data_IF_351554348157
#
_entry.id   IF_351554348157
#
_cell.length_a   1.000
_cell.length_b   1.000
_cell.length_c   1.000
_cell.angle_alpha   90.00
_cell.angle_beta   90.00
_cell.angle_gamma   90.00
#
_symmetry.space_group_name_H-M   'P 1'
#
loop_
_entity.id
_entity.type
_entity.pdbx_description
1 polymer ?
#
# COMPACT_ATOMS: atom_id res chain seq x y z
N UNK A 1 -23.75 -11.27 1.27
CA UNK A 1 -22.41 -11.27 1.34
C UNK A 1 -21.09 -10.53 0.84
N UNK A 2 -20.65 -9.15 0.86
CA UNK A 2 -19.53 -8.66 0.13
C UNK A 2 -18.34 -9.59 -0.13
N UNK A 3 -17.92 -9.71 -1.01
CA UNK A 3 -16.27 -10.48 -0.30
C UNK A 3 -15.38 -9.80 -0.70
N UNK A 4 -14.26 -9.86 -0.31
CA UNK A 4 -13.14 -8.96 -0.27
C UNK A 4 -11.89 -10.42 -0.36
N UNK A 5 -11.44 -9.11 -1.62
CA UNK A 5 -10.03 -9.93 -2.28
C UNK A 5 -8.74 -9.96 -1.54
N UNK A 6 -8.12 -8.39 -0.98
CA UNK A 6 -7.19 -8.49 0.08
C UNK A 6 -7.42 -7.63 1.45
N UNK A 7 -7.08 -8.20 2.67
CA UNK A 7 -7.36 -7.74 3.53
C UNK A 7 -5.69 -7.12 4.05
N UNK A 8 -5.12 -6.46 4.43
CA UNK A 8 -3.88 -5.35 4.18
C UNK A 8 -3.81 -4.84 5.62
N UNK A 9 -2.66 -5.02 6.58
CA UNK A 9 -2.87 -3.93 7.69
C UNK A 9 -1.55 -3.68 7.64
N UNK A 10 -1.02 -2.28 7.45
CA UNK A 10 0.13 -1.49 7.46
C UNK A 10 0.21 -0.36 8.64
N UNK A 11 1.80 -0.61 8.79
CA UNK A 11 2.14 -0.01 10.24
C UNK A 11 3.56 0.07 10.24
N UNK A 12 3.95 1.40 10.58
CA UNK A 12 5.42 1.89 11.02
C UNK A 12 5.81 1.35 12.18
N UNK A 13 7.32 0.97 11.81
CA UNK A 13 8.23 0.80 13.45
C UNK A 13 8.56 1.94 13.76
N UNK A 14 9.19 1.53 14.81
CA UNK A 14 9.81 2.66 15.77
C UNK A 14 11.00 3.52 15.13
N UNK A 15 11.89 2.77 13.66
CA UNK A 15 12.66 3.62 12.35
C UNK A 15 11.85 4.02 12.06
N UNK A 16 10.57 4.27 11.91
CA UNK A 16 10.04 4.76 11.27
C UNK A 16 9.78 3.88 9.71
N UNK A 17 10.52 2.63 9.57
CA UNK A 17 9.53 1.46 8.39
C UNK A 17 8.60 1.39 7.97
N UNK A 18 7.77 1.43 6.78
CA UNK A 18 6.58 0.57 7.05
C UNK A 18 6.76 -0.70 6.46
N UNK A 19 5.80 -1.41 7.41
CA UNK A 19 5.49 -2.82 7.25
C UNK A 19 3.89 -2.98 6.91
N UNK A 20 4.43 -4.48 6.21
CA UNK A 20 2.54 -4.79 5.78
C UNK A 20 2.18 -6.13 5.71
N UNK A 21 0.95 -6.79 6.34
CA UNK A 21 0.86 -7.92 6.57
C UNK A 21 -0.55 -7.92 5.27
N UNK A 22 -0.25 -9.13 4.85
CA UNK A 22 -1.60 -8.70 3.40
C UNK A 22 -1.83 -10.51 4.13
N UNK A 23 -3.55 -10.70 3.88
CA UNK A 23 -4.25 -11.52 4.23
C UNK A 23 -5.13 -11.62 2.60
N UNK A 24 -4.72 -12.57 1.53
CA UNK A 24 -5.43 -12.92 0.85
C UNK A 24 -6.57 -13.90 1.08
N UNK A 25 -7.99 -13.33 0.87
CA UNK A 25 -9.24 -14.03 1.09
C UNK A 25 -10.03 -14.75 -0.26
N UNK A 26 -10.22 -13.59 -1.25
CA UNK A 26 -10.63 -14.31 -2.58
C UNK A 26 -9.98 -13.61 -3.90
N UNK A 27 -9.69 -14.62 -4.49
CA UNK A 27 -8.33 -13.73 -5.92
C UNK A 27 -9.44 -13.01 -6.65
N UNK A 28 -10.52 -13.89 -6.52
CA UNK A 28 -12.00 -13.17 -7.63
C UNK A 28 -12.63 -12.07 -7.79
N UNK A 29 -12.49 -11.51 -6.12
CA UNK A 29 -13.20 -10.01 -5.75
C UNK A 29 -12.58 -9.00 -6.28
N UNK A 30 -13.18 -7.97 -6.69
CA UNK A 30 -12.55 -6.94 -6.85
C UNK A 30 -12.31 -5.82 -6.02
N UNK A 31 -13.30 -5.72 -4.53
CA UNK A 31 -12.61 -5.17 -3.01
C UNK A 31 -11.60 -5.08 -2.64
N UNK A 32 -11.01 -3.86 -2.39
CA UNK A 32 -9.65 -4.38 -0.99
C UNK A 32 -9.92 -3.47 -0.19
N UNK A 33 -9.28 -4.19 1.27
CA UNK A 33 -9.36 -3.65 2.34
C UNK A 33 -8.12 -3.42 3.22
N UNK A 34 -7.81 -1.78 3.35
CA UNK A 34 -6.69 -1.64 3.62
C UNK A 34 -6.58 -0.79 5.10
N UNK A 35 -6.13 -1.30 6.17
CA UNK A 35 -6.55 -0.74 7.60
C UNK A 35 -4.66 0.31 7.96
N UNK A 36 -4.41 0.99 7.93
CA UNK A 36 -3.30 1.66 8.09
C UNK A 36 -3.45 2.58 9.49
N UNK A 37 -2.49 1.71 10.25
CA UNK A 37 -2.76 1.65 11.83
C UNK A 37 -2.03 2.69 12.38
N UNK A 38 -1.39 3.33 12.07
CA UNK A 38 -0.77 4.57 12.31
C UNK A 38 -2.08 5.69 12.29
N UNK A 39 -2.74 5.80 10.76
CA UNK A 39 -3.62 6.77 10.65
C UNK A 39 -5.12 6.50 11.50
N UNK A 40 -4.86 5.17 12.05
CA UNK A 40 -6.20 4.44 12.86
C UNK A 40 -7.65 4.93 11.31
N UNK A 41 -7.00 4.35 10.64
CA UNK A 41 -7.74 4.50 9.05
C UNK A 41 -8.16 2.95 7.67
N UNK A 42 -8.86 2.97 7.36
CA UNK A 42 -9.54 2.12 6.67
C UNK A 42 -9.77 2.68 5.33
N UNK A 43 -9.38 2.16 4.16
CA UNK A 43 -9.40 2.43 2.91
C UNK A 43 -10.14 1.28 2.63
N UNK A 44 -11.37 1.49 1.74
CA UNK A 44 -11.91 0.43 0.81
C UNK A 44 -12.13 0.75 -0.31
N UNK A 45 -11.14 0.09 -1.53
CA UNK A 45 -11.00 0.15 -2.73
C UNK A 45 -11.42 -1.11 -3.95
N UNK A 46 -11.50 -0.71 -4.86
CA UNK A 46 -11.29 -1.57 -5.90
C UNK A 46 -9.84 -2.03 -6.49
N UNK A 47 -10.08 -2.88 -7.45
CA UNK A 47 -8.72 -3.23 -7.48
C UNK A 47 -8.24 -2.64 -8.34
N UNK A 48 -8.74 -1.38 -9.55
CA UNK A 48 -7.62 -0.62 -10.30
C UNK A 48 -6.96 0.40 -9.63
N UNK A 49 -8.00 1.02 -8.47
CA UNK A 49 -7.29 1.86 -7.15
C UNK A 49 -6.02 1.16 -6.73
N UNK A 50 -6.23 0.15 -6.13
CA UNK A 50 -5.36 -0.93 -5.34
C UNK A 50 -3.83 -1.22 -6.38
N UNK A 51 -4.02 -1.31 -7.59
CA UNK A 51 -3.10 -1.27 -8.52
C UNK A 51 -2.46 0.18 -9.24
N UNK A 52 -3.05 1.58 -8.75
CA UNK A 52 -2.42 2.49 -9.48
C UNK A 52 -1.46 2.86 -8.82
N UNK A 53 -0.71 3.52 -9.37
CA UNK A 53 0.71 3.92 -8.94
C UNK A 53 0.96 4.60 -8.05
N UNK A 54 0.21 5.38 -7.57
CA UNK A 54 -0.17 6.84 -6.09
C UNK A 54 -0.50 4.83 -4.72
N UNK A 55 -1.33 3.88 -5.22
CA UNK A 55 -1.60 2.82 -3.62
C UNK A 55 -0.39 2.05 -3.77
N UNK A 56 0.12 1.44 -5.09
CA UNK A 56 1.57 0.65 -5.01
C UNK A 56 2.91 1.65 -4.03
N UNK A 57 3.22 2.68 -4.72
CA UNK A 57 4.19 3.50 -4.23
C UNK A 57 3.82 4.13 -2.81
N UNK A 58 3.09 4.56 -2.49
CA UNK A 58 3.00 5.48 -1.33
C UNK A 58 2.44 4.58 -0.49
N UNK A 59 1.26 4.48 -0.07
CA UNK A 59 0.21 3.20 0.59
C UNK A 59 1.29 2.00 0.98
N UNK A 60 1.60 1.06 -0.23
CA UNK A 60 1.97 -0.11 -0.11
C UNK A 60 3.79 0.03 -0.22
N UNK A 61 4.44 0.74 -0.12
CA UNK A 61 5.72 1.39 -1.22
C UNK A 61 5.94 -0.05 -1.64
N UNK A 62 5.33 -0.94 -2.50
CA UNK A 62 5.24 -1.43 -3.82
C UNK A 62 6.38 -0.83 -5.15
N UNK A 63 7.78 -1.04 -4.87
CA UNK A 63 7.83 0.43 -6.18
C UNK A 63 9.07 -0.78 -6.89
N UNK A 64 8.91 -0.20 -8.16
CA UNK A 64 9.88 -0.70 -9.18
C UNK A 64 11.02 -0.56 -9.18
N UNK A 65 12.56 -1.41 -8.76
CA UNK A 65 13.78 -0.55 -8.34
C UNK A 65 14.37 -0.50 -9.51
N UNK A 66 14.32 -1.06 -10.81
CA UNK A 66 14.64 -0.55 -12.07
C UNK A 66 14.19 1.06 -12.60
N UNK A 67 13.14 1.32 -12.14
CA UNK A 67 11.96 2.33 -12.69
C UNK A 67 12.14 3.64 -11.33
N UNK A 68 12.43 3.06 -10.53
CA UNK A 68 12.39 4.09 -9.29
C UNK A 68 13.31 3.94 -8.06
N UNK A 69 13.73 5.40 -7.82
CA UNK A 69 14.88 5.56 -6.44
C UNK A 69 13.85 6.49 -5.36
N UNK A 70 13.97 5.45 -4.17
CA UNK A 70 13.13 6.46 -3.16
C UNK A 70 14.45 6.98 -2.49
N UNK A 71 14.01 8.56 -2.13
CA UNK A 71 14.49 9.39 -1.78
C UNK A 71 13.97 10.07 -0.36
N UNK A 72 13.04 9.96 -0.14
CA UNK A 72 12.10 10.74 0.76
C UNK A 72 11.74 9.49 1.32
N UNK A 73 11.42 8.36 2.19
CA UNK A 73 10.19 6.91 2.96
C UNK A 73 9.78 7.80 4.21
N UNK A 74 9.04 9.07 4.29
CA UNK A 74 8.47 9.14 5.66
C UNK A 74 6.79 8.69 5.57
N UNK A 75 6.04 8.65 6.61
CA UNK A 75 4.77 8.34 6.57
C UNK A 75 4.21 9.36 6.01
N UNK A 76 4.09 10.79 6.35
CA UNK A 76 3.09 11.91 5.16
C UNK A 76 3.67 12.05 3.89
N UNK A 77 4.72 11.82 3.82
CA UNK A 77 5.55 12.24 2.15
C UNK A 77 6.49 10.74 1.57
N UNK A 78 6.48 10.38 0.68
CA UNK A 78 7.01 9.80 -0.23
C UNK A 78 7.30 10.43 -1.23
N UNK A 79 9.13 10.52 -1.50
CA UNK A 79 9.58 11.05 -2.90
C UNK A 79 10.61 10.29 -3.80
N UNK A 80 10.44 9.99 -5.29
CA UNK A 80 11.06 8.79 -6.19
C UNK A 80 11.14 9.96 -6.79
N UNK A 81 12.66 9.40 -7.31
CA UNK A 81 13.17 9.64 -8.45
C UNK A 81 13.03 8.96 -9.62
N UNK A 82 13.09 9.27 -10.63
CA UNK A 82 12.63 8.04 -11.52
C UNK A 82 14.05 8.07 -12.81
N UNK A 83 14.77 6.66 -12.65
CA UNK A 83 15.68 6.36 -13.26
C UNK A 83 15.52 6.28 -14.91
N UNK A 84 14.51 6.39 -15.81
CA UNK A 84 15.15 6.46 -17.14
C UNK A 84 14.93 7.81 -18.00
#
# INVERSE_FOLDING_TARGET
KVAINHFIKTFYDKKGKLHKQVQTINKTSNLNVIFMSNYKQFLVIDNSVYNSTYFQLFVLENYNKSLFEPTILTPLVKVYKLKI
#
